data_IF_154416329095
#
_entry.id   IF_154416329095
#
_cell.length_a   1.000
_cell.length_b   1.000
_cell.length_c   1.000
_cell.angle_alpha   90.00
_cell.angle_beta   90.00
_cell.angle_gamma   90.00
#
_symmetry.space_group_name_H-M   'P 1'
#
loop_
_entity.id
_entity.type
_entity.pdbx_description
1 polymer ?
#
# COMPACT_ATOMS: atom_id res chain seq x y z
N UNK A 1 -6.51 11.43 2.83
CA UNK A 1 -5.41 11.48 2.58
C UNK A 1 -5.35 10.77 1.14
N UNK A 2 -5.01 11.37 -0.03
CA UNK A 2 -5.02 10.00 -0.91
C UNK A 2 -3.69 9.59 -0.81
N UNK A 3 -3.46 8.66 -1.51
CA UNK A 3 -2.51 8.34 -2.37
C UNK A 3 -1.19 8.48 -2.32
N UNK A 4 -1.81 9.49 -3.60
CA UNK A 4 -0.45 10.72 -4.01
C UNK A 4 0.00 11.75 -2.85
N UNK A 5 -0.80 11.90 -1.83
CA UNK A 5 -0.29 12.70 -1.00
C UNK A 5 0.52 12.04 0.17
N UNK A 6 0.46 10.97 0.45
CA UNK A 6 0.96 10.03 1.04
C UNK A 6 2.32 9.78 0.30
N UNK A 7 2.58 9.37 -0.73
CA UNK A 7 3.88 9.35 -1.85
C UNK A 7 4.77 10.66 -1.50
N UNK A 8 4.01 11.84 -1.54
CA UNK A 8 4.70 13.12 -1.27
C UNK A 8 4.97 13.48 0.02
N UNK A 9 4.26 12.73 1.15
CA UNK A 9 4.75 13.06 2.71
C UNK A 9 6.04 11.63 3.16
N UNK A 10 6.05 10.25 2.84
CA UNK A 10 7.40 9.81 2.60
C UNK A 10 8.48 10.84 1.52
N UNK A 11 8.39 11.04 0.55
CA UNK A 11 9.22 12.44 0.20
C UNK A 11 10.23 12.72 1.06
N UNK A 12 9.13 13.98 1.50
CA UNK A 12 9.63 15.04 2.58
C UNK A 12 10.22 14.22 3.58
N UNK A 13 10.25 12.69 4.51
CA UNK A 13 11.13 12.10 5.31
C UNK A 13 12.23 12.03 4.79
N UNK A 14 12.27 11.26 3.74
CA UNK A 14 13.90 11.27 3.09
C UNK A 14 14.60 12.44 3.15
N UNK A 15 13.86 13.77 2.57
CA UNK A 15 14.41 15.03 2.19
C UNK A 15 15.09 15.58 4.03
N UNK A 16 14.14 15.11 5.04
CA UNK A 16 14.16 15.27 6.22
C UNK A 16 15.44 15.01 6.90
N UNK A 17 15.79 13.66 6.76
CA UNK A 17 16.54 12.76 7.04
C UNK A 17 18.07 13.13 6.18
N UNK A 18 18.40 13.40 4.97
CA UNK A 18 19.54 13.77 4.23
C UNK A 18 19.93 14.72 4.92
N UNK A 19 19.24 16.10 5.45
CA UNK A 19 19.59 17.59 5.55
C UNK A 19 19.78 17.10 7.38
N UNK A 20 20.07 16.17 7.97
CA UNK A 20 20.01 16.01 9.43
C UNK A 20 18.45 16.86 10.35
N UNK A 21 17.85 17.11 9.72
CA UNK A 21 16.32 17.33 10.12
C UNK A 21 15.76 16.57 11.27
N UNK A 22 16.35 15.78 11.81
CA UNK A 22 15.42 14.44 12.54
C UNK A 22 14.29 15.25 13.38
N UNK A 23 13.89 15.98 14.03
CA UNK A 23 12.63 16.26 14.19
C UNK A 23 11.58 16.37 13.56
N UNK A 24 11.80 17.36 12.53
CA UNK A 24 10.72 17.24 11.61
C UNK A 24 10.89 15.91 10.61
N UNK A 25 12.02 14.94 10.38
CA UNK A 25 11.30 13.42 10.01
C UNK A 25 10.27 12.72 11.05
N UNK A 26 10.96 12.96 12.54
CA UNK A 26 9.78 12.47 13.60
C UNK A 26 8.41 13.15 13.57
N UNK A 27 8.17 14.15 13.45
CA UNK A 27 6.92 15.16 12.81
C UNK A 27 6.39 14.41 11.94
N UNK A 28 6.94 14.23 10.54
CA UNK A 28 6.18 13.59 9.43
C UNK A 28 5.69 12.64 9.43
N UNK A 29 6.60 11.20 9.95
CA UNK A 29 6.10 10.12 10.54
C UNK A 29 4.87 10.23 11.44
N UNK A 30 5.04 10.81 12.46
CA UNK A 30 3.71 10.76 13.63
C UNK A 30 2.77 11.34 12.42
N UNK A 31 2.37 12.22 11.56
CA UNK A 31 1.37 12.39 10.90
C UNK A 31 1.69 11.22 9.52
N UNK A 32 1.99 10.51 9.40
CA UNK A 32 1.73 9.54 8.23
C UNK A 32 1.31 8.14 9.64
N UNK A 33 1.41 7.92 10.43
CA UNK A 33 1.54 7.45 11.35
C UNK A 33 -0.73 7.06 11.79
N UNK A 34 -0.62 8.55 11.90
CA UNK A 34 -2.22 9.14 12.53
C UNK A 34 -2.66 8.70 11.12
N UNK A 35 -2.58 9.20 10.14
CA UNK A 35 -3.19 9.25 8.88
C UNK A 35 -3.79 7.76 8.65
N UNK A 36 -2.43 6.81 8.47
CA UNK A 36 -2.25 5.44 8.10
C UNK A 36 -3.03 4.71 9.44
N UNK A 37 -3.67 5.37 10.34
CA UNK A 37 -4.12 4.58 11.77
C UNK A 37 -3.17 3.66 12.55
N UNK A 38 -1.75 3.71 12.67
CA UNK A 38 -1.11 3.06 12.86
C UNK A 38 -0.48 3.50 14.01
N UNK A 39 -1.48 2.89 14.67
CA UNK A 39 -1.81 3.39 16.49
C UNK A 39 0.05 3.20 17.11
N UNK A 40 0.63 2.26 16.90
CA UNK A 40 1.74 1.83 17.41
C UNK A 40 2.66 3.05 17.16
N UNK A 41 3.15 2.78 15.98
CA UNK A 41 3.75 4.14 15.36
C UNK A 41 3.78 5.30 16.10
N UNK A 42 2.36 5.98 15.77
CA UNK A 42 1.84 6.98 16.19
C UNK A 42 2.89 7.14 17.67
N UNK A 43 2.27 6.08 18.93
CA UNK A 43 2.71 6.44 20.08
C UNK A 43 3.66 6.31 19.89
N UNK A 44 4.73 6.07 19.41
CA UNK A 44 6.61 5.69 19.35
C UNK A 44 6.57 7.09 18.78
N UNK A 45 6.44 7.83 18.10
CA UNK A 45 6.81 9.11 17.35
C UNK A 45 6.17 10.47 18.40
N UNK A 46 5.51 10.04 18.81
CA UNK A 46 5.15 11.05 19.64
C UNK A 46 5.66 11.08 20.92
N UNK A 47 6.06 9.91 21.53
CA UNK A 47 6.74 9.93 22.48
C UNK A 47 8.57 10.71 22.35
N UNK A 48 8.57 10.40 21.35
CA UNK A 48 10.02 11.64 20.80
C UNK A 48 10.08 12.39 20.80
N UNK A 49 8.25 13.43 20.77
CA UNK A 49 8.12 14.70 20.73
C UNK A 49 8.22 15.09 22.10
N UNK A 50 7.56 14.55 22.76
CA UNK A 50 7.04 14.81 24.35
C UNK A 50 7.80 13.49 25.19
N UNK A 51 8.84 14.10 25.66
CA UNK A 51 9.05 13.01 27.25
C UNK A 51 8.43 12.98 28.29
N UNK A 52 7.42 14.12 28.72
CA UNK A 52 6.47 13.99 29.54
C UNK A 52 5.53 13.08 29.23
N UNK A 53 5.80 11.93 30.55
CA UNK A 53 4.63 10.90 30.80
C UNK A 53 3.54 11.20 30.46
N UNK A 54 2.92 12.41 31.32
CA UNK A 54 1.51 13.21 31.39
C UNK A 54 1.09 13.81 29.81
N UNK A 55 1.24 14.06 29.09
CA UNK A 55 1.27 14.84 27.88
C UNK A 55 1.31 13.75 27.14
N UNK A 56 2.27 12.82 26.87
CA UNK A 56 1.99 11.32 26.06
C UNK A 56 0.85 10.70 26.79
N UNK A 57 0.30 10.29 28.01
CA UNK A 57 -0.71 10.03 27.96
C UNK A 57 -2.64 10.19 27.67
N UNK A 58 -2.31 12.06 27.64
CA UNK A 58 -3.14 12.84 27.40
C UNK A 58 -3.52 12.18 25.53
N UNK A 59 -2.48 12.30 24.84
CA UNK A 59 -2.36 12.40 23.47
C UNK A 59 -2.83 11.45 23.17
N UNK A 60 -2.47 10.13 23.33
CA UNK A 60 -2.75 8.64 23.57
C UNK A 60 -4.43 8.30 23.92
N UNK A 61 -4.50 8.95 24.73
CA UNK A 61 -6.17 8.60 25.21
C UNK A 61 -6.90 9.32 24.38
N UNK A 62 -6.27 10.12 23.79
CA UNK A 62 -8.01 10.94 23.07
C UNK A 62 -7.47 10.65 21.46
N UNK A 63 -6.74 9.70 20.84
CA UNK A 63 -6.25 9.39 19.63
C UNK A 63 -6.92 7.59 19.68
N UNK A 64 -6.68 7.10 20.91
CA UNK A 64 -6.96 5.88 21.00
C UNK A 64 -8.27 5.79 21.72
N UNK A 65 -9.12 6.93 21.71
CA UNK A 65 -10.91 6.01 22.65
C UNK A 65 -11.63 5.35 21.87
N UNK A 66 -11.68 4.70 20.93
CA UNK A 66 -12.32 3.54 19.91
C UNK A 66 -11.35 2.61 20.63
N UNK A 67 -10.21 2.18 21.30
CA UNK A 67 -9.86 1.30 21.21
C UNK A 67 -10.19 0.34 22.70
N UNK A 68 -10.04 -0.94 22.84
CA UNK A 68 -9.99 -1.58 24.03
C UNK A 68 -9.25 -0.96 25.05
N UNK A 69 -9.50 -1.15 26.48
CA UNK A 69 -8.68 -1.28 27.04
C UNK A 69 -7.53 -1.57 27.49
N UNK A 70 -7.27 -3.34 26.92
CA UNK A 70 -6.05 -4.37 26.40
C UNK A 70 -5.21 -3.32 25.57
N UNK A 71 -6.01 -3.24 24.28
CA UNK A 71 -4.79 -2.40 23.28
C UNK A 71 -4.58 -1.05 23.90
N UNK A 72 -5.06 -0.39 24.48
CA UNK A 72 -4.66 0.91 25.36
C UNK A 72 -3.37 0.79 25.94
N UNK A 73 -3.16 -0.37 27.30
CA UNK A 73 -2.44 -0.90 27.74
C UNK A 73 -1.03 -0.92 27.23
N UNK A 74 -1.55 -1.74 25.95
CA UNK A 74 -0.51 -2.58 25.34
C UNK A 74 0.23 -1.46 24.64
N UNK A 75 -0.34 -0.38 23.82
CA UNK A 75 0.17 0.68 23.19
C UNK A 75 0.74 1.59 23.91
N UNK A 76 0.61 1.97 25.17
CA UNK A 76 1.23 2.65 26.39
C UNK A 76 2.31 1.76 27.22
N UNK A 77 2.76 0.75 27.05
CA UNK A 77 3.38 0.16 27.69
C UNK A 77 4.78 -0.66 26.64
N UNK A 78 4.02 -0.95 25.25
CA UNK A 78 5.32 -1.31 24.76
C UNK A 78 6.10 -0.09 23.45
N UNK A 79 5.20 1.06 24.18
CA UNK A 79 5.74 2.49 23.51
C UNK A 79 6.58 2.87 24.45
N UNK A 80 6.57 2.61 25.40
CA UNK A 80 7.29 3.29 26.76
C UNK A 80 8.62 2.78 26.64
N UNK A 81 8.60 1.09 26.36
CA UNK A 81 9.74 0.04 26.53
C UNK A 81 10.67 0.44 25.12
N UNK A 82 10.27 0.52 24.21
CA UNK A 82 10.68 0.85 22.93
C UNK A 82 11.65 2.26 22.58
N UNK A 83 10.91 2.95 23.49
CA UNK A 83 11.47 4.34 23.81
C UNK A 83 12.89 4.77 24.63
N UNK A 84 12.43 3.58 25.96
CA UNK A 84 13.39 3.65 26.72
C UNK A 84 14.69 2.98 26.10
N UNK A 85 14.75 1.71 25.51
CA UNK A 85 15.89 0.73 24.78
C UNK A 85 16.65 1.73 23.76
N UNK A 86 15.54 2.88 23.22
CA UNK A 86 16.13 3.85 22.08
C UNK A 86 17.21 4.50 22.85
N UNK A 87 16.98 5.35 24.28
CA UNK A 87 17.48 5.93 24.82
C UNK A 87 18.26 5.72 25.78
N UNK A 88 18.53 4.61 26.24
CA UNK A 88 19.61 4.15 26.79
C UNK A 88 20.85 3.84 26.53
N UNK A 89 21.66 4.18 27.10
CA UNK A 89 23.40 4.28 26.52
C UNK A 89 24.14 3.44 27.79
N UNK A 90 25.12 2.38 27.01
CA UNK A 90 25.34 2.24 28.41
C UNK A 90 27.15 2.33 28.50
N UNK A 91 27.25 2.64 29.42
CA UNK A 91 28.54 3.56 30.45
C UNK A 91 28.27 5.09 30.59
N UNK A 92 27.20 4.96 30.22
CA UNK A 92 27.26 6.80 31.15
C UNK A 92 27.60 7.07 32.86
N UNK A 93 27.01 6.35 33.23
CA UNK A 93 26.72 5.77 34.63
C UNK A 93 27.58 5.00 35.13
N UNK A 94 29.14 4.65 35.31
CA UNK A 94 29.40 3.07 36.09
C UNK A 94 29.70 3.54 37.81
N UNK A 95 28.43 3.98 38.09
CA UNK A 95 28.24 4.19 39.39
C UNK A 95 28.34 2.85 39.97
N UNK A 96 29.85 2.21 40.33
CA UNK A 96 29.67 0.98 40.90
C UNK A 96 28.85 0.18 42.27
N UNK A 97 28.05 1.64 42.93
CA UNK A 97 27.31 1.45 43.95
C UNK A 97 25.81 1.53 44.00
N UNK A 98 25.59 1.26 42.23
CA UNK A 98 23.88 1.19 42.23
C UNK A 98 23.74 -0.24 41.80
N UNK A 99 22.50 -1.33 42.04
CA UNK A 99 22.29 -2.35 41.63
C UNK A 99 21.72 -2.10 40.40
N UNK A 100 22.00 -3.51 39.27
CA UNK A 100 21.94 -3.39 37.96
C UNK A 100 20.64 -3.37 37.36
N UNK A 101 19.98 -2.60 38.10
CA UNK A 101 18.38 -2.34 37.85
C UNK A 101 18.09 -0.73 38.17
N UNK A 102 19.25 -0.03 39.22
CA UNK A 102 18.88 1.06 39.01
C UNK A 102 19.83 2.19 38.42
N UNK A 103 20.74 1.49 37.71
CA UNK A 103 21.79 2.48 36.35
C UNK A 103 20.87 3.25 35.70
N UNK A 104 20.51 4.28 35.90
CA UNK A 104 19.52 5.16 34.84
C UNK A 104 20.42 5.99 33.84
N UNK A 105 20.96 4.66 32.44
CA UNK A 105 21.79 5.14 31.72
C UNK A 105 20.55 5.51 30.32
N UNK A 106 19.60 6.49 30.97
CA UNK A 106 18.51 6.58 30.20
C UNK A 106 18.50 8.24 30.18
N UNK A 107 18.75 8.35 28.55
CA UNK A 107 18.72 10.10 28.31
C UNK A 107 17.48 10.82 27.93
N UNK A 108 16.98 11.13 28.86
CA UNK A 108 15.68 11.45 28.83
C UNK A 108 15.65 13.22 28.07
N UNK A 109 15.80 13.23 27.11
CA UNK A 109 15.58 14.45 25.73
C UNK A 109 14.82 14.48 25.23
N UNK A 110 13.85 15.85 24.22
CA UNK A 110 12.76 15.47 23.16
C UNK A 110 13.46 15.97 22.06
N UNK A 111 13.30 15.10 21.00
CA UNK A 111 13.82 15.27 19.46
C UNK A 111 14.54 16.48 19.31
N UNK A 112 13.29 17.54 19.83
CA UNK A 112 13.34 18.97 18.86
C UNK A 112 15.07 19.65 20.39
N UNK A 113 14.80 19.02 21.31
CA UNK A 113 15.63 19.76 22.14
C UNK A 113 17.30 19.24 22.03
N UNK A 114 17.40 17.88 21.03
CA UNK A 114 18.69 17.10 21.19
C UNK A 114 20.10 17.78 21.01
N UNK A 115 19.80 18.91 19.80
CA UNK A 115 20.96 19.78 19.52
C UNK A 115 21.36 20.86 20.17
N UNK A 116 19.82 21.53 20.82
CA UNK A 116 20.26 22.75 21.99
C UNK A 116 20.97 21.99 23.10
N UNK A 117 21.10 20.72 23.62
CA UNK A 117 21.07 19.89 24.71
C UNK A 117 23.28 19.94 23.99
N UNK A 118 22.94 19.17 22.63
CA UNK A 118 24.40 18.99 22.62
C UNK A 118 25.25 20.41 22.22
N UNK A 119 24.94 21.42 21.95
CA UNK A 119 25.94 22.92 21.58
C UNK A 119 25.29 23.42 23.31
N UNK A 120 24.78 22.99 24.23
CA UNK A 120 25.33 23.31 25.70
C UNK A 120 26.18 22.64 26.12
N UNK A 121 26.14 21.38 26.16
CA UNK A 121 27.36 20.24 27.12
C UNK A 121 28.89 21.04 26.24
N UNK A 122 28.84 21.13 25.15
CA UNK A 122 29.93 21.54 24.21
C UNK A 122 30.26 23.30 24.87
N UNK A 123 29.60 23.89 24.37
CA UNK A 123 29.87 25.15 25.38
C UNK A 123 30.16 24.90 26.89
N UNK A 124 30.00 24.23 27.72
CA UNK A 124 30.20 23.72 29.18
C UNK A 124 31.74 23.43 29.09
N UNK A 125 31.92 22.54 28.06
CA UNK A 125 33.67 21.26 27.75
C UNK A 125 34.20 22.93 27.72
N UNK A 126 34.25 23.36 26.68
CA UNK A 126 34.76 24.53 26.05
C UNK A 126 35.00 25.59 27.50
N UNK A 127 34.22 26.19 28.67
CA UNK A 127 34.19 27.10 29.31
C UNK A 127 35.58 26.29 30.58
N UNK A 128 35.13 24.57 30.46
CA UNK A 128 35.97 24.19 31.86
C UNK A 128 37.41 24.35 31.44
N UNK A 129 38.14 25.70 31.64
CA UNK A 129 39.59 25.89 31.96
C UNK A 129 39.95 26.20 33.53
N UNK A 130 41.27 26.13 33.55
CA UNK A 130 41.75 26.98 35.10
C UNK A 130 41.00 28.23 35.02
N UNK A 131 40.69 28.56 36.10
CA UNK A 131 40.39 30.14 36.56
C UNK A 131 41.90 30.94 36.37
N UNK A 132 42.28 32.18 35.49
CA UNK A 132 43.76 32.76 36.19
C UNK A 132 43.45 33.21 37.73
N UNK A 133 44.51 33.53 38.44
CA UNK A 133 44.83 33.71 39.54
C UNK A 133 44.31 32.93 40.74
N UNK A 134 44.05 31.73 40.51
CA UNK A 134 44.07 30.78 41.54
C UNK A 134 45.69 30.36 41.97
N UNK A 135 45.54 29.32 43.68
CA UNK A 135 46.76 29.27 44.44
C UNK A 135 47.17 28.24 43.53
N UNK A 136 48.60 27.75 43.89
CA UNK A 136 49.28 26.63 43.18
C UNK A 136 48.31 25.07 43.74
N UNK A 137 48.10 25.27 44.59
CA UNK A 137 48.11 23.59 45.36
C UNK A 137 46.38 23.33 44.83
N UNK A 138 45.36 25.01 44.62
CA UNK A 138 43.75 24.57 44.12
C UNK A 138 44.19 24.49 42.74
N UNK A 139 44.91 25.02 41.80
CA UNK A 139 45.43 24.69 40.64
C UNK A 139 45.53 23.10 40.33
N UNK A 140 46.74 22.66 40.99
CA UNK A 140 46.28 20.92 41.00
C UNK A 140 45.77 20.23 41.02
N UNK A 141 45.07 20.40 42.41
CA UNK A 141 43.73 19.84 42.60
C UNK A 141 42.09 19.83 41.25
N UNK A 142 41.92 21.04 40.77
CA UNK A 142 41.23 21.28 39.83
C UNK A 142 41.52 20.36 38.39
N UNK A 143 43.48 20.49 37.83
CA UNK A 143 44.04 20.08 37.09
C UNK A 143 43.65 18.35 37.23
N UNK A 144 43.77 18.35 38.44
CA UNK A 144 43.45 16.85 38.81
C UNK A 144 41.96 15.99 38.57
N UNK A 145 40.86 16.51 38.11
CA UNK A 145 39.66 16.65 38.38
C UNK A 145 39.06 16.84 36.94
N UNK A 146 39.47 17.75 35.62
CA UNK A 146 39.30 18.32 34.52
C UNK A 146 39.32 16.80 33.70
N UNK A 147 40.14 16.02 34.12
CA UNK A 147 40.01 14.74 32.63
C UNK A 147 38.40 14.23 33.27
N UNK A 148 38.18 13.69 34.26
CA UNK A 148 36.76 13.17 35.02
C UNK A 148 35.73 13.51 34.10
N UNK A 149 35.55 15.23 34.24
CA UNK A 149 34.76 15.96 34.17
C UNK A 149 34.33 16.12 32.36
N UNK A 150 35.72 16.50 32.17
CA UNK A 150 35.76 16.21 29.99
C UNK A 150 35.18 14.84 30.07
N UNK A 151 35.47 13.65 30.52
CA UNK A 151 35.30 12.29 30.15
C UNK A 151 33.37 12.71 30.41
N UNK A 152 32.89 12.83 31.33
CA UNK A 152 31.61 12.71 31.63
C UNK A 152 30.72 13.51 30.51
N UNK A 153 31.09 14.97 30.16
CA UNK A 153 30.27 15.56 29.45
C UNK A 153 30.41 15.34 28.00
N UNK A 154 31.84 14.39 27.13
CA UNK A 154 31.89 13.90 26.22
C UNK A 154 30.55 12.93 26.13
N UNK A 155 31.06 11.71 27.00
CA UNK A 155 30.15 10.41 27.28
C UNK A 155 28.52 11.48 26.66
N UNK A 156 28.31 12.18 27.85
CA UNK A 156 26.82 12.45 27.33
C UNK A 156 26.86 12.88 25.75
N UNK A 157 27.29 13.92 25.53
CA UNK A 157 27.42 14.04 23.54
C UNK A 157 27.58 13.27 23.12
N UNK A 158 28.32 12.29 23.28
CA UNK A 158 28.12 10.70 22.49
C UNK A 158 26.68 10.05 22.44
N UNK A 159 26.40 10.20 23.80
CA UNK A 159 25.18 9.64 23.63
C UNK A 159 23.61 9.96 23.03
N UNK A 160 24.14 11.59 23.25
CA UNK A 160 22.78 12.17 22.62
C UNK A 160 22.73 12.08 21.06
N UNK A 161 24.29 12.31 20.32
CA UNK A 161 24.73 11.36 18.94
C UNK A 161 23.95 10.52 18.91
N UNK A 162 24.20 9.31 19.74
CA UNK A 162 23.93 7.99 19.91
C UNK A 162 22.30 7.84 19.57
N UNK A 163 21.63 8.36 20.24
CA UNK A 163 20.10 8.26 20.27
C UNK A 163 19.74 8.97 19.37
N UNK A 164 20.38 10.33 18.76
CA UNK A 164 19.70 10.99 17.28
C UNK A 164 20.29 10.20 16.26
N UNK A 165 21.29 9.26 16.24
CA UNK A 165 21.27 8.46 15.28
C UNK A 165 20.72 7.00 14.94
N UNK A 166 19.69 6.36 16.38
CA UNK A 166 19.04 5.42 16.34
C UNK A 166 17.35 6.12 15.85
N UNK A 167 17.00 7.55 16.33
CA UNK A 167 16.19 8.16 15.43
C UNK A 167 15.93 8.26 14.20
N UNK A 168 17.13 8.48 13.49
CA UNK A 168 17.12 8.67 12.12
C UNK A 168 16.56 7.54 11.59
N UNK A 169 17.54 6.31 12.23
CA UNK A 169 16.90 4.94 11.62
C UNK A 169 15.52 4.12 11.92
N UNK A 170 15.16 4.59 12.94
CA UNK A 170 13.40 4.33 13.17
C UNK A 170 12.94 5.20 12.03
N UNK A 171 13.14 6.25 11.93
CA UNK A 171 12.40 7.30 10.69
C UNK A 171 12.68 7.11 9.28
N UNK A 172 13.52 6.47 8.99
CA UNK A 172 13.81 5.78 8.14
C UNK A 172 13.47 4.33 7.45
N UNK A 173 13.37 3.37 8.22
CA UNK A 173 12.73 2.06 8.72
C UNK A 173 10.99 2.24 8.16
N UNK A 174 10.45 3.19 9.30
CA UNK A 174 9.46 3.19 9.10
C UNK A 174 9.32 4.28 7.89
N UNK A 175 9.51 5.25 7.32
CA UNK A 175 9.12 5.56 5.85
C UNK A 175 9.40 4.23 4.80
N UNK A 176 10.15 3.47 4.95
CA UNK A 176 10.80 2.15 3.87
C UNK A 176 9.73 1.36 3.78
N UNK A 177 9.49 1.23 5.09
CA UNK A 177 7.94 0.30 5.19
C UNK A 177 6.85 1.13 5.09
N UNK A 178 6.11 2.07 4.79
CA UNK A 178 5.08 2.64 4.27
C UNK A 178 5.48 2.95 2.89
N UNK A 179 6.59 3.17 2.25
CA UNK A 179 6.97 2.70 0.45
C UNK A 179 6.54 1.21 0.04
N UNK A 180 7.52 0.36 0.96
CA UNK A 180 6.46 -0.82 0.36
C UNK A 180 5.05 -1.18 0.25
N UNK A 181 4.27 -0.68 1.31
CA UNK A 181 2.67 -0.85 1.17
C UNK A 181 2.15 0.02 0.44
N UNK A 182 3.03 1.18 -0.22
CA UNK A 182 2.39 1.69 -1.03
C UNK A 182 2.50 1.37 -2.51
N UNK A 183 3.91 0.84 -2.90
CA UNK A 183 4.79 0.37 -4.05
C UNK A 183 3.87 -1.42 -4.02
N UNK A 184 3.03 -1.77 -3.03
CA UNK A 184 2.10 -2.92 -2.61
C UNK A 184 0.96 -2.79 -3.40
N UNK A 185 0.36 -1.19 -2.84
CA UNK A 185 -0.80 -1.12 -3.45
C UNK A 185 -1.50 -0.58 -4.71
N UNK A 186 -0.38 -0.14 -5.52
CA UNK A 186 0.37 0.36 -7.02
C UNK A 186 0.30 -0.80 -7.85
N UNK A 187 1.63 -1.77 -7.72
CA UNK A 187 1.30 -2.95 -7.98
C UNK A 187 0.33 -3.99 -8.92
N UNK A 188 -0.78 -4.23 -7.47
CA UNK A 188 -2.07 -4.88 -7.76
C UNK A 188 -2.85 -3.92 -8.09
N UNK A 189 -2.88 -2.03 -8.85
CA UNK A 189 -3.42 -1.67 -9.64
C UNK A 189 -2.93 -1.58 -11.09
N UNK A 190 -2.15 -2.20 -10.83
CA UNK A 190 -1.36 -2.28 -12.81
C UNK A 190 -1.67 -3.22 -13.27
N UNK A 191 -1.87 -4.31 -12.37
CA UNK A 191 -2.23 -5.94 -12.85
C UNK A 191 -3.24 -6.01 -13.64
N UNK A 192 -4.50 -5.06 -13.12
CA UNK A 192 -6.04 -4.83 -14.22
C UNK A 192 -6.19 -4.01 -15.07
N UNK A 193 -5.02 -3.16 -14.99
CA UNK A 193 -4.81 -2.16 -15.87
C UNK A 193 -4.23 -2.22 -17.14
N UNK A 194 -3.27 -3.36 -16.80
CA UNK A 194 -2.61 -4.42 -17.91
C UNK A 194 -3.72 -5.06 -18.61
N UNK A 195 -4.41 -6.10 -18.29
CA UNK A 195 -5.32 -6.60 -18.78
C UNK A 195 -5.97 -5.54 -20.00
N UNK A 196 -6.57 -4.82 -19.22
CA UNK A 196 -7.62 -3.84 -19.57
C UNK A 196 -6.86 -2.99 -20.81
N UNK A 197 -5.65 -2.70 -20.88
CA UNK A 197 -4.74 -2.42 -21.83
C UNK A 197 -4.80 -3.33 -22.73
N UNK A 198 -3.91 -4.08 -22.50
CA UNK A 198 -3.80 -5.69 -23.46
C UNK A 198 -5.24 -5.78 -24.50
N UNK A 199 -6.46 -5.99 -23.73
CA UNK A 199 -8.27 -5.92 -24.96
C UNK A 199 -7.98 -5.01 -25.37
N UNK A 200 -7.97 -3.67 -24.94
CA UNK A 200 -8.19 -2.33 -25.53
C UNK A 200 -7.27 -2.56 -27.24
N UNK A 201 -6.12 -2.59 -26.65
CA UNK A 201 -5.08 -1.93 -27.74
C UNK A 201 -5.71 -3.45 -28.72
N UNK A 202 -6.16 -4.51 -28.29
CA UNK A 202 -5.72 -5.71 -29.34
C UNK A 202 -7.39 -5.06 -29.92
N UNK A 203 -8.46 -4.44 -29.51
CA UNK A 203 -9.82 -4.07 -30.35
C UNK A 203 -9.40 -2.77 -31.12
N UNK A 204 -8.62 -2.09 -30.68
CA UNK A 204 -8.21 -0.77 -31.13
C UNK A 204 -7.89 -1.06 -32.74
N UNK A 205 -8.52 -0.35 -33.69
CA UNK A 205 -8.37 -0.22 -34.89
C UNK A 205 -8.65 -1.97 -36.06
N UNK A 206 -9.79 -2.34 -35.27
CA UNK A 206 -10.15 -3.97 -35.47
C UNK A 206 -11.71 -3.72 -35.35
N UNK A 207 -12.05 -3.21 -33.98
CA UNK A 207 -13.63 -2.86 -34.00
C UNK A 207 -13.88 -2.12 -32.67
N UNK A 208 -13.40 -1.28 -33.26
CA UNK A 208 -13.50 0.00 -32.44
C UNK A 208 -14.72 0.14 -31.18
N UNK A 209 -16.00 -0.41 -31.88
CA UNK A 209 -17.29 -0.63 -31.36
C UNK A 209 -17.31 -1.13 -29.91
N UNK A 210 -16.46 -2.88 -30.10
CA UNK A 210 -15.83 -3.34 -29.08
C UNK A 210 -15.13 -2.50 -27.66
N UNK A 211 -14.71 -1.24 -28.11
CA UNK A 211 -13.56 -0.22 -27.16
C UNK A 211 -14.39 0.32 -26.96
N UNK A 212 -15.62 0.84 -27.53
CA UNK A 212 -16.46 2.31 -26.84
C UNK A 212 -17.63 1.58 -25.95
N UNK A 213 -17.80 0.75 -26.27
CA UNK A 213 -18.52 -0.23 -25.07
C UNK A 213 -17.85 -0.79 -23.90
N UNK A 214 -16.67 -1.16 -23.72
CA UNK A 214 -15.68 -1.15 -23.00
C UNK A 214 -15.16 -0.32 -21.63
N UNK A 215 -15.19 0.95 -22.50
CA UNK A 215 -14.63 1.83 -22.38
C UNK A 215 -16.48 2.47 -21.17
N UNK A 216 -17.06 2.78 -21.89
CA UNK A 216 -18.60 2.83 -21.34
C UNK A 216 -19.35 2.08 -20.31
N UNK A 217 -18.39 0.90 -20.19
CA UNK A 217 -19.02 -0.07 -19.36
C UNK A 217 -17.92 -0.03 -17.81
N UNK A 218 -16.54 0.45 -18.21
CA UNK A 218 -15.76 0.47 -16.83
C UNK A 218 -15.94 2.04 -16.51
N UNK A 219 -16.64 3.26 -17.28
CA UNK A 219 -17.42 4.22 -17.03
C UNK A 219 -18.67 3.71 -16.04
N UNK A 220 -20.05 2.97 -16.20
CA UNK A 220 -20.72 2.65 -15.14
C UNK A 220 -20.14 1.78 -14.04
N UNK A 221 -19.22 0.98 -14.04
CA UNK A 221 -18.51 0.20 -12.93
C UNK A 221 -18.04 1.17 -11.97
N UNK A 222 -18.09 2.55 -12.01
CA UNK A 222 -17.21 2.98 -11.45
C UNK A 222 -18.40 4.53 -10.69
N UNK A 223 -19.70 4.55 -11.12
CA UNK A 223 -20.96 4.72 -10.81
C UNK A 223 -20.94 4.63 -9.72
N UNK A 224 -21.70 5.87 -8.61
CA UNK A 224 -22.32 5.16 -7.20
C UNK A 224 -23.62 4.84 -7.56
N UNK A 225 -23.90 5.07 -8.46
CA UNK A 225 -25.64 4.93 -8.88
C UNK A 225 -26.36 3.37 -9.13
N UNK A 226 -27.24 2.99 -7.75
CA UNK A 226 -27.81 1.86 -7.88
C UNK A 226 -28.17 1.04 -9.78
N UNK A 227 -28.85 2.58 -9.93
CA UNK A 227 -29.96 1.90 -11.78
C UNK A 227 -28.54 2.00 -12.31
N UNK A 228 -27.28 2.06 -12.43
CA UNK A 228 -26.26 2.07 -13.50
C UNK A 228 -26.02 0.65 -13.64
N UNK A 229 -26.01 -0.53 -12.30
CA UNK A 229 -25.79 -2.12 -12.43
C UNK A 229 -26.64 -2.57 -13.88
N UNK A 230 -27.46 -2.04 -13.76
CA UNK A 230 -28.58 -3.16 -14.48
C UNK A 230 -28.12 -2.59 -16.25
N UNK A 231 -27.72 -1.47 -16.49
CA UNK A 231 -26.83 -0.75 -17.72
C UNK A 231 -25.83 -1.10 -17.86
N UNK A 232 -24.54 -1.15 -16.90
CA UNK A 232 -23.22 -2.05 -16.76
C UNK A 232 -23.31 -3.33 -17.37
N UNK A 233 -24.46 -4.58 -16.45
CA UNK A 233 -24.63 -6.00 -17.53
C UNK A 233 -24.82 -5.59 -18.43
N UNK A 234 -26.00 -4.62 -19.15
CA UNK A 234 -26.38 -4.69 -20.57
C UNK A 234 -25.59 -4.75 -21.67
N UNK A 235 -24.05 -3.58 -21.17
CA UNK A 235 -23.03 -2.91 -21.84
C UNK A 235 -22.24 -4.18 -22.21
N UNK A 236 -21.41 -5.17 -20.59
CA UNK A 236 -20.97 -6.27 -20.93
C UNK A 236 -21.70 -7.03 -21.62
N UNK A 237 -23.04 -7.46 -21.53
CA UNK A 237 -23.37 -8.40 -22.77
C UNK A 237 -23.32 -7.70 -24.45
N UNK A 238 -23.04 -6.21 -24.16
CA UNK A 238 -22.93 -5.66 -26.11
C UNK A 238 -21.78 -6.28 -26.19
N UNK A 239 -20.77 -6.28 -25.50
CA UNK A 239 -19.26 -6.50 -25.70
C UNK A 239 -19.35 -7.59 -25.97
N UNK A 240 -19.61 -8.61 -25.20
CA UNK A 240 -19.63 -10.03 -25.86
C UNK A 240 -19.88 -10.29 -27.15
N UNK A 241 -21.82 -9.49 -27.39
CA UNK A 241 -22.03 -9.53 -28.61
C UNK A 241 -21.27 -9.33 -29.57
N UNK A 242 -20.53 -7.58 -29.62
CA UNK A 242 -19.69 -7.16 -30.40
C UNK A 242 -18.28 -8.02 -31.08
N UNK A 243 -18.09 -8.27 -29.88
CA UNK A 243 -16.64 -9.16 -30.25
C UNK A 243 -16.80 -10.69 -30.77
N UNK A 244 -18.47 -11.02 -30.34
CA UNK A 244 -18.63 -12.05 -31.19
C UNK A 244 -18.78 -12.06 -33.00
N UNK A 245 -19.34 -10.95 -33.21
CA UNK A 245 -19.61 -10.73 -34.56
C UNK A 245 -18.41 -10.58 -35.26
N UNK A 246 -17.19 -9.91 -34.48
CA UNK A 246 -15.70 -9.99 -35.02
C UNK A 246 -15.06 -10.98 -35.41
N UNK A 247 -15.48 -11.93 -34.09
CA UNK A 247 -14.84 -13.65 -33.97
C UNK A 247 -15.36 -14.56 -35.05
N UNK A 248 -16.66 -14.14 -34.86
CA UNK A 248 -17.25 -15.65 -35.72
C UNK A 248 -19.01 -14.86 -36.27
N UNK A 249 -19.12 -13.81 -37.59
CA UNK A 249 -20.17 -12.90 -37.88
C UNK A 249 -21.24 -14.15 -38.38
N UNK A 250 -22.60 -13.68 -38.16
CA UNK A 250 -23.73 -14.51 -38.25
C UNK A 250 -23.64 -14.48 -39.74
N UNK A 251 -23.65 -16.38 -40.31
CA UNK A 251 -23.42 -16.73 -41.16
C UNK A 251 -24.77 -17.27 -42.04
N UNK A 252 -25.59 -18.23 -41.04
CA UNK A 252 -27.08 -18.40 -41.00
C UNK A 252 -27.48 -18.70 -39.46
N UNK A 253 -29.03 -18.61 -39.81
CA UNK A 253 -29.99 -18.75 -38.70
C UNK A 253 -30.49 -20.08 -38.11
N UNK A 254 -30.18 -20.68 -39.26
CA UNK A 254 -30.48 -22.58 -39.09
C UNK A 254 -29.65 -22.91 -37.90
N UNK A 255 -30.00 -24.14 -37.31
CA UNK A 255 -29.25 -25.60 -36.44
C UNK A 255 -27.95 -25.50 -37.55
N UNK A 256 -26.71 -25.53 -36.79
CA UNK A 256 -25.39 -25.64 -37.50
C UNK A 256 -25.10 -27.11 -36.46
N UNK A 257 -24.19 -28.07 -37.37
CA UNK A 257 -23.69 -28.98 -36.58
C UNK A 257 -22.57 -28.18 -36.31
N UNK A 258 -22.07 -28.27 -34.73
CA UNK A 258 -21.05 -27.25 -34.62
C UNK A 258 -19.84 -28.65 -34.65
N UNK A 259 -18.31 -28.28 -34.15
CA UNK A 259 -17.54 -28.79 -34.52
C UNK A 259 -16.93 -30.08 -33.11
N UNK A 260 -17.87 -30.17 -31.53
CA UNK A 260 -17.97 -30.62 -31.36
C UNK A 260 -19.20 -31.88 -31.62
N UNK A 261 -20.06 -32.01 -32.45
CA UNK A 261 -20.95 -32.77 -33.18
C UNK A 261 -22.32 -32.44 -33.17
N UNK A 262 -22.57 -31.20 -31.66
CA UNK A 262 -23.84 -31.25 -31.43
C UNK A 262 -24.58 -30.27 -32.27
N UNK A 263 -25.71 -30.30 -32.31
CA UNK A 263 -26.63 -28.92 -33.80
C UNK A 263 -26.74 -27.53 -32.79
N UNK A 264 -26.46 -26.87 -32.77
CA UNK A 264 -26.75 -25.34 -32.38
C UNK A 264 -27.11 -24.62 -33.55
N UNK A 265 -27.95 -23.76 -32.64
CA UNK A 265 -28.28 -22.14 -33.45
C UNK A 265 -27.28 -21.23 -33.23
N UNK A 266 -26.88 -20.49 -33.73
CA UNK A 266 -25.75 -19.72 -34.32
C UNK A 266 -26.16 -18.27 -34.71
N UNK A 267 -27.19 -17.88 -34.77
CA UNK A 267 -27.61 -16.74 -34.91
C UNK A 267 -27.49 -15.68 -34.27
N UNK A 268 -27.67 -14.49 -34.53
CA UNK A 268 -27.73 -12.97 -33.82
C UNK A 268 -27.48 -13.01 -32.79
N UNK A 269 -28.50 -13.31 -32.21
CA UNK A 269 -29.04 -13.67 -30.13
C UNK A 269 -28.05 -14.56 -29.34
N UNK A 270 -27.73 -15.64 -30.45
CA UNK A 270 -26.90 -16.92 -29.65
C UNK A 270 -25.35 -16.44 -29.67
N UNK A 271 -24.88 -15.11 -29.24
CA UNK A 271 -23.46 -14.92 -29.30
C UNK A 271 -22.25 -15.30 -28.77
N UNK A 272 -23.00 -15.65 -27.26
CA UNK A 272 -22.03 -17.39 -26.47
C UNK A 272 -21.69 -18.32 -27.08
N UNK A 273 -22.88 -18.79 -27.73
CA UNK A 273 -22.50 -20.34 -28.74
C UNK A 273 -21.54 -19.76 -30.23
N UNK A 274 -21.48 -18.95 -30.89
CA UNK A 274 -20.52 -18.24 -31.62
C UNK A 274 -19.46 -18.15 -31.20
N UNK A 275 -19.23 -17.55 -30.05
CA UNK A 275 -17.88 -17.61 -29.26
C UNK A 275 -17.28 -19.10 -28.80
N UNK A 276 -18.38 -20.03 -28.55
CA UNK A 276 -18.13 -21.40 -27.75
C UNK A 276 -17.36 -21.73 -29.34
N UNK A 277 -18.03 -21.70 -30.34
CA UNK A 277 -17.24 -22.31 -31.54
C UNK A 277 -16.51 -21.91 -32.57
N UNK A 278 -16.01 -20.28 -32.25
CA UNK A 278 -14.58 -19.84 -32.76
C UNK A 278 -13.89 -20.61 -31.21
N UNK A 279 -13.54 -20.51 -30.55
CA UNK A 279 -12.65 -21.05 -29.26
C UNK A 279 -11.79 -23.16 -30.14
N UNK A 280 -13.49 -23.59 -30.09
CA UNK A 280 -12.88 -24.87 -30.39
C UNK A 280 -12.47 -24.89 -31.79
N UNK A 281 -12.50 -24.27 -32.65
CA UNK A 281 -12.51 -23.96 -34.27
C UNK A 281 -10.87 -23.38 -34.26
N UNK A 282 -10.97 -22.87 -33.76
CA UNK A 282 -9.44 -21.16 -33.94
C UNK A 282 -8.33 -22.44 -32.60
N UNK A 283 -8.62 -22.57 -32.27
CA UNK A 283 -7.54 -22.87 -31.19
C UNK A 283 -7.69 -24.68 -31.38
N UNK A 284 -6.11 -25.28 -31.54
CA UNK A 284 -6.23 -26.06 -31.32
C UNK A 284 -6.27 -27.28 -29.90
N UNK A 285 -6.72 -28.41 -30.11
CA UNK A 285 -6.52 -29.22 -28.91
C UNK A 285 -5.46 -29.15 -28.08
N UNK A 286 -5.60 -28.40 -27.16
CA UNK A 286 -4.80 -27.56 -25.87
C UNK A 286 -5.72 -27.56 -24.66
N UNK A 287 -4.59 -27.42 -23.85
CA UNK A 287 -5.29 -27.67 -22.71
C UNK A 287 -6.07 -26.15 -22.27
N UNK A 288 -5.53 -25.05 -22.59
CA UNK A 288 -5.65 -23.72 -23.20
C UNK A 288 -6.83 -23.68 -23.58
N UNK A 289 -7.24 -24.41 -24.99
CA UNK A 289 -8.80 -24.17 -25.06
C UNK A 289 -9.91 -24.70 -24.33
N UNK A 290 -9.92 -25.93 -23.72
CA UNK A 290 -10.76 -26.54 -22.28
C UNK A 290 -10.69 -25.47 -21.16
N UNK A 291 -9.71 -24.67 -20.76
CA UNK A 291 -9.87 -23.35 -20.03
C UNK A 291 -10.85 -22.51 -20.10
N UNK A 292 -10.40 -22.07 -21.64
CA UNK A 292 -11.41 -20.58 -22.12
C UNK A 292 -12.92 -21.41 -22.41
N UNK A 293 -12.92 -22.28 -23.06
CA UNK A 293 -14.67 -22.85 -22.60
C UNK A 293 -14.95 -23.28 -21.83
N UNK A 294 -14.29 -23.56 -20.66
CA UNK A 294 -15.14 -23.41 -19.15
C UNK A 294 -15.29 -21.96 -18.71
N UNK A 295 -14.49 -21.05 -19.25
CA UNK A 295 -14.28 -19.57 -18.78
C UNK A 295 -15.45 -19.52 -19.61
N UNK A 296 -15.67 -19.78 -20.20
CA UNK A 296 -17.04 -19.13 -21.17
C UNK A 296 -18.27 -19.88 -20.71
N UNK A 297 -18.10 -21.25 -20.11
CA UNK A 297 -19.50 -21.85 -19.93
C UNK A 297 -19.90 -21.15 -18.50
N UNK A 298 -18.77 -20.76 -17.46
CA UNK A 298 -19.28 -19.73 -16.99
C UNK A 298 -19.53 -18.61 -16.62
N UNK A 299 -19.24 -17.81 -17.41
CA UNK A 299 -19.68 -16.89 -18.16
C UNK A 299 -21.46 -16.97 -18.50
N UNK A 300 -21.70 -17.83 -19.34
CA UNK A 300 -23.18 -17.74 -19.51
C UNK A 300 -23.85 -18.52 -18.32
N UNK A 301 -23.49 -19.28 -17.52
CA UNK A 301 -24.29 -19.18 -16.61
C UNK A 301 -24.28 -18.52 -15.46
N UNK A 302 -23.26 -17.85 -15.55
CA UNK A 302 -23.61 -16.44 -14.82
C UNK A 302 -24.60 -15.50 -15.55
N UNK A 303 -24.29 -14.90 -16.76
CA UNK A 303 -25.62 -13.81 -17.47
C UNK A 303 -26.67 -14.71 -16.80
N UNK A 304 -26.49 -16.09 -17.37
CA UNK A 304 -27.88 -16.52 -17.18
C UNK A 304 -28.96 -16.60 -16.20
N UNK A 305 -28.01 -16.67 -15.00
CA UNK A 305 -28.41 -16.53 -13.42
C UNK A 305 -28.87 -14.93 -13.50
N UNK A 306 -28.24 -13.99 -13.61
CA UNK A 306 -28.49 -12.50 -13.17
C UNK A 306 -29.55 -12.45 -14.60
N UNK A 307 -30.04 -12.65 -15.46
CA UNK A 307 -31.40 -12.62 -16.24
C UNK A 307 -32.08 -13.40 -15.65
N UNK A 308 -32.64 -14.25 -15.13
CA UNK A 308 -33.40 -15.11 -14.16
C UNK A 308 -33.76 -14.28 -12.74
N UNK A 309 -32.56 -13.51 -12.38
CA UNK A 309 -32.79 -12.46 -11.21
C UNK A 309 -33.52 -11.77 -11.18
N UNK A 310 -33.23 -10.55 -12.48
CA UNK A 310 -34.01 -9.63 -13.26
C UNK A 310 -35.41 -9.89 -13.69
N UNK A 311 -35.81 -11.05 -14.25
CA UNK A 311 -36.97 -11.67 -14.66
C UNK A 311 -38.00 -11.65 -13.55
N UNK A 312 -38.03 -11.93 -12.67
CA UNK A 312 -38.57 -12.47 -11.31
C UNK A 312 -39.66 -11.36 -10.42
N UNK A 313 -38.96 -10.07 -10.71
CA UNK A 313 -39.86 -8.56 -10.31
C UNK A 313 -39.35 -8.69 -8.94
N UNK A 314 -39.37 -7.27 -8.26
CA UNK A 314 -39.39 -6.27 -7.68
C UNK A 314 -38.71 -6.00 -6.26
N UNK A 315 -38.20 -7.03 -6.34
CA UNK A 315 -36.60 -7.01 -5.25
C UNK A 315 -34.90 -7.24 -5.80
N UNK A 316 -35.55 -7.93 -6.16
CA UNK A 316 -33.67 -8.10 -6.94
C UNK A 316 -32.63 -7.46 -7.93
N UNK A 317 -32.60 -5.99 -7.31
CA UNK A 317 -31.99 -5.39 -7.90
C UNK A 317 -30.27 -6.36 -8.31
N UNK A 318 -29.89 -6.08 -9.40
CA UNK A 318 -28.65 -6.90 -9.78
C UNK A 318 -27.72 -5.80 -8.90
N UNK A 319 -26.76 -6.21 -7.80
CA UNK A 319 -25.91 -5.59 -6.65
C UNK A 319 -24.80 -4.87 -8.08
N UNK A 320 -24.50 -3.68 -7.80
CA UNK A 320 -22.93 -2.91 -8.15
C UNK A 320 -21.79 -4.06 -8.29
N UNK A 321 -21.49 -5.24 -7.25
CA UNK A 321 -20.65 -6.02 -6.79
C UNK A 321 -21.15 -6.82 -7.93
N UNK A 322 -21.49 -7.44 -8.10
CA UNK A 322 -22.29 -8.32 -9.41
C UNK A 322 -22.37 -7.85 -10.45
N UNK A 323 -22.56 -6.74 -10.81
CA UNK A 323 -22.23 -6.31 -12.22
C UNK A 323 -20.74 -5.75 -12.64
N UNK A 324 -19.97 -5.37 -11.50
CA UNK A 324 -18.34 -5.17 -11.79
C UNK A 324 -17.42 -7.04 -11.95
N UNK A 325 -18.35 -7.86 -11.09
CA UNK A 325 -18.11 -9.39 -11.37
C UNK A 325 -18.38 -9.77 -13.19
N UNK A 326 -19.03 -9.25 -13.40
CA UNK A 326 -19.54 -9.71 -14.89
C UNK A 326 -18.53 -8.79 -15.79
N UNK A 327 -17.95 -7.31 -15.64
CA UNK A 327 -17.05 -6.95 -16.74
C UNK A 327 -15.61 -7.60 -16.06
N UNK A 328 -15.39 -7.92 -15.47
CA UNK A 328 -14.04 -8.71 -14.68
C UNK A 328 -13.77 -9.90 -15.76
N UNK A 329 -15.13 -10.53 -15.62
CA UNK A 329 -14.95 -12.16 -16.26
C UNK A 329 -14.79 -11.55 -17.80
N UNK A 330 -15.65 -10.47 -18.23
CA UNK A 330 -15.34 -10.71 -19.67
C UNK A 330 -14.05 -9.79 -20.02
N UNK A 331 -13.28 -9.43 -19.28
CA UNK A 331 -11.83 -8.90 -19.20
C UNK A 331 -10.96 -10.13 -19.39
N UNK A 332 -11.17 -10.74 -18.05
CA UNK A 332 -10.34 -12.20 -17.86
C UNK A 332 -10.24 -13.00 -19.54
N UNK A 333 -11.80 -13.39 -19.97
CA UNK A 333 -11.99 -14.03 -21.37
C UNK A 333 -11.33 -13.40 -22.46
N UNK A 334 -11.56 -12.32 -22.72
CA UNK A 334 -10.81 -11.84 -23.89
C UNK A 334 -9.21 -11.84 -23.96
N UNK A 335 -8.77 -11.08 -22.50
CA UNK A 335 -7.06 -10.65 -22.19
C UNK A 335 -6.89 -12.52 -22.77
N UNK A 336 -7.46 -13.35 -22.04
CA UNK A 336 -6.82 -15.24 -22.65
C UNK A 336 -7.05 -15.06 -23.81
N UNK A 337 -8.31 -15.12 -24.02
CA UNK A 337 -8.39 -15.27 -26.11
C UNK A 337 -7.46 -14.73 -26.64
N UNK A 338 -7.07 -13.49 -26.40
CA UNK A 338 -5.98 -12.78 -27.39
C UNK A 338 -4.80 -13.00 -27.21
N UNK A 339 -4.26 -13.43 -25.88
CA UNK A 339 -3.07 -13.91 -26.08
C UNK A 339 -3.10 -14.84 -26.38
N UNK A 340 -3.57 -16.10 -26.64
CA UNK A 340 -3.29 -17.47 -27.33
C UNK A 340 -3.49 -17.08 -28.71
N UNK A 341 -4.63 -15.65 -29.76
CA UNK A 341 -4.10 -15.14 -30.81
C UNK A 341 -3.28 -14.71 -30.97
N UNK A 342 -2.92 -13.62 -30.13
CA UNK A 342 -1.01 -13.35 -30.82
C UNK A 342 -0.27 -14.15 -30.69
N UNK A 343 0.19 -15.36 -29.58
CA UNK A 343 1.01 -16.32 -29.64
C UNK A 343 1.00 -16.94 -30.34
N UNK A 344 -0.55 -17.41 -31.79
CA UNK A 344 -0.22 -18.27 -32.70
C UNK A 344 -0.33 -16.95 -33.74
N UNK A 345 0.78 -16.90 -34.24
CA UNK A 345 1.41 -16.33 -35.47
C UNK A 345 0.47 -16.35 -36.85
N UNK A 346 0.32 -15.51 -37.41
CA UNK A 346 -0.79 -15.11 -38.47
C UNK A 346 -0.81 -16.53 -39.69
N UNK A 347 -1.43 -16.85 -39.65
CA UNK A 347 -1.62 -18.38 -41.05
C UNK A 347 -1.83 -17.82 -42.45
N UNK A 348 -1.12 -18.23 -43.32
CA UNK A 348 -1.12 -17.87 -44.35
C UNK A 348 -2.68 -17.63 -44.76
N UNK A 349 -2.64 -16.25 -45.67
CA UNK A 349 -3.90 -16.30 -46.75
C UNK A 349 -4.01 -17.39 -47.62
N UNK A 350 -4.86 -18.39 -47.46
CA UNK A 350 -5.28 -19.48 -48.55
C UNK A 350 -5.45 -18.33 -50.06
N UNK A 351 -5.01 -18.47 -51.19
CA UNK A 351 -4.90 -18.28 -52.61
C UNK A 351 -6.33 -19.01 -53.26
#
# INVERSE_FOLDING_TARGET
MNLMDYAASVARIFDHLENDRVESAVMACLRIARAAQDHFSAALFLRELYPNKAEVARALADETQHLNKESKRFLYERSLERWLSLHTIDGIDDDGDKDEGERANVLMVAVGEMEAEIERWRGTLSDLTVPPGMAAFDTAAFAAALPAQRATIRARIAGLHTVKARLKSRCLNYAISIEHELNAATRNEHFLHGVQNEVHGYFKGRADDVVQKLVKASQLASSADSEDSALLLTEVRRVLKASADLFWPVKTEEPVKCADGQTRKLGDQQHLNRLQEFVRVRLRNSTARDLLAVELDHLEAFFRRLNDLGSKGVHAEVTQAEARQGLVGVYFFLSNLIRHLTAVGPEPSES
#
